data_IF_540136003083
#
_entry.id   IF_540136003083
#
_cell.length_a   1.000
_cell.length_b   1.000
_cell.length_c   1.000
_cell.angle_alpha   90.00
_cell.angle_beta   90.00
_cell.angle_gamma   90.00
#
_symmetry.space_group_name_H-M   'P 1'
#
loop_
_entity.id
_entity.type
_entity.pdbx_description
1 polymer ?
#
# COMPACT_ATOMS: atom_id res chain seq x y z
N UNK A 1 3.90 -13.12 15.76
CA UNK A 1 2.95 -11.86 15.13
C UNK A 1 4.30 -11.00 13.64
N UNK A 2 5.52 -10.29 14.42
CA UNK A 2 6.51 -10.19 13.71
C UNK A 2 6.81 -10.83 12.39
N UNK A 3 6.70 -12.35 12.88
CA UNK A 3 7.32 -13.57 11.90
C UNK A 3 6.16 -13.51 10.44
N UNK A 4 5.18 -13.05 10.86
CA UNK A 4 3.82 -13.35 9.97
C UNK A 4 3.75 -12.03 8.84
N UNK A 5 4.30 -10.63 9.65
CA UNK A 5 4.17 -9.56 8.92
C UNK A 5 5.53 -9.99 8.07
N UNK A 6 6.58 -10.45 7.88
CA UNK A 6 8.01 -10.48 7.31
C UNK A 6 7.43 -11.60 6.08
N UNK A 7 7.13 -12.87 6.87
CA UNK A 7 6.46 -13.59 5.60
C UNK A 7 5.51 -12.58 4.89
N UNK A 8 4.71 -11.87 4.98
CA UNK A 8 3.25 -11.25 3.98
C UNK A 8 3.86 -10.00 3.26
N UNK A 9 5.64 -9.34 3.83
CA UNK A 9 6.36 -8.59 3.33
C UNK A 9 7.29 -9.42 2.41
N UNK A 10 7.51 -10.21 2.67
CA UNK A 10 8.12 -11.23 1.11
C UNK A 10 7.65 -11.32 0.02
N UNK A 11 5.89 -12.04 0.65
CA UNK A 11 5.57 -12.54 -0.23
C UNK A 11 4.43 -11.53 -1.20
N UNK A 12 4.16 -10.49 -1.03
CA UNK A 12 3.35 -9.65 -1.23
C UNK A 12 4.18 -9.02 -3.16
N UNK A 13 5.48 -8.55 -2.89
CA UNK A 13 6.12 -8.35 -4.41
C UNK A 13 5.99 -9.43 -4.96
N UNK A 14 6.29 -10.93 -4.95
CA UNK A 14 6.62 -11.98 -5.10
C UNK A 14 5.60 -12.17 -6.25
N UNK A 15 4.61 -11.87 -6.02
CA UNK A 15 3.27 -11.70 -7.41
C UNK A 15 3.34 -10.75 -8.58
N UNK A 16 4.44 -10.00 -8.33
CA UNK A 16 4.68 -8.76 -9.46
C UNK A 16 6.00 -8.59 -9.79
N UNK A 17 7.15 -9.03 -8.83
CA UNK A 17 8.53 -8.52 -9.00
C UNK A 17 9.07 -10.28 -9.27
N UNK A 18 10.45 -9.96 -9.88
CA UNK A 18 11.68 -10.93 -10.28
C UNK A 18 12.09 -10.49 -9.07
N UNK A 19 12.58 -11.57 -8.45
CA UNK A 19 13.60 -11.95 -7.07
C UNK A 19 14.72 -12.38 -7.58
N UNK A 20 15.96 -11.17 -6.29
CA UNK A 20 17.32 -11.68 -6.67
C UNK A 20 18.00 -11.69 -5.28
N UNK A 21 18.58 -12.42 -4.82
CA UNK A 21 19.23 -12.67 -3.42
C UNK A 21 20.74 -11.60 -3.80
N UNK A 22 20.89 -10.71 -3.25
CA UNK A 22 21.85 -9.77 -2.95
C UNK A 22 22.30 -9.75 -1.80
N UNK A 23 23.21 -10.36 -1.16
CA UNK A 23 23.89 -10.78 0.28
C UNK A 23 22.80 -11.06 1.08
N UNK A 24 22.75 -10.40 2.25
CA UNK A 24 21.40 -10.67 3.31
C UNK A 24 20.71 -9.58 2.83
N UNK A 25 20.24 -9.63 1.45
CA UNK A 25 18.99 -8.41 1.33
C UNK A 25 18.30 -10.08 -0.28
N UNK A 26 16.70 -9.57 -0.11
CA UNK A 26 15.94 -9.97 -1.29
C UNK A 26 15.35 -8.55 -1.90
N UNK A 27 16.23 -8.88 -2.96
CA UNK A 27 15.63 -7.35 -4.12
C UNK A 27 14.88 -7.90 -4.72
N UNK A 28 13.81 -7.35 -5.07
CA UNK A 28 12.26 -7.67 -5.39
C UNK A 28 12.38 -6.28 -6.60
N UNK A 29 12.90 -6.78 -7.82
CA UNK A 29 12.91 -5.80 -9.53
C UNK A 29 11.33 -6.15 -9.90
N UNK A 30 10.58 -4.93 -9.61
CA UNK A 30 9.07 -5.08 -10.43
C UNK A 30 9.15 -5.24 -12.00
N UNK A 31 8.52 -6.01 -12.43
CA UNK A 31 7.84 -6.44 -13.80
C UNK A 31 7.04 -5.55 -14.38
N UNK A 32 5.63 -5.47 -12.83
CA UNK A 32 4.64 -4.44 -13.06
C UNK A 32 4.46 -3.67 -11.75
N UNK A 33 3.82 -2.80 -11.95
CA UNK A 33 3.65 -1.50 -11.33
C UNK A 33 4.57 -0.66 -10.51
N UNK A 34 4.43 -0.44 -9.12
CA UNK A 34 5.63 0.32 -8.51
C UNK A 34 6.36 0.11 -8.19
N UNK A 35 7.82 0.60 -7.96
CA UNK A 35 8.94 0.02 -7.56
C UNK A 35 8.55 -0.59 -5.99
N UNK A 36 9.19 -1.52 -5.77
CA UNK A 36 9.32 -2.75 -4.40
C UNK A 36 10.77 -2.44 -3.89
N UNK A 37 11.24 -2.30 -2.89
CA UNK A 37 12.32 -2.04 -2.23
C UNK A 37 13.43 -3.28 -1.62
N UNK A 38 14.16 -3.09 -1.61
CA UNK A 38 14.75 -4.58 -1.12
C UNK A 38 14.73 -4.71 0.30
N UNK A 39 14.60 -5.78 0.60
CA UNK A 39 14.27 -6.01 2.22
C UNK A 39 15.50 -7.02 2.31
N UNK A 40 15.48 -7.33 3.92
CA UNK A 40 16.61 -8.39 4.83
C UNK A 40 15.77 -9.48 4.03
N UNK A 41 16.35 -10.52 3.76
CA UNK A 41 16.00 -12.16 3.37
C UNK A 41 15.11 -12.78 4.90
N UNK A 42 14.15 -13.44 4.52
CA UNK A 42 13.29 -14.19 5.28
C UNK A 42 14.00 -14.80 6.21
N UNK A 43 13.89 -15.13 7.54
CA UNK A 43 15.12 -15.62 8.36
C UNK A 43 16.22 -15.48 8.66
N UNK A 44 16.51 -14.39 8.41
CA UNK A 44 18.04 -13.78 8.64
C UNK A 44 18.35 -13.27 10.04
N UNK A 45 18.98 -14.61 10.31
CA UNK A 45 19.37 -14.30 12.11
C UNK A 45 21.08 -13.25 12.04
N UNK A 46 21.76 -13.03 11.01
CA UNK A 46 22.93 -12.49 11.10
C UNK A 46 23.01 -11.10 11.28
N UNK A 47 23.74 -9.82 11.92
CA UNK A 47 23.55 -9.08 11.42
C UNK A 47 23.55 -8.32 10.18
N UNK A 48 23.20 -6.99 9.89
CA UNK A 48 23.72 -6.50 8.38
C UNK A 48 24.46 -5.57 8.75
N UNK A 49 25.52 -5.11 7.98
CA UNK A 49 26.22 -4.14 7.95
C UNK A 49 26.35 -2.89 6.87
N UNK A 50 27.20 -2.14 6.61
CA UNK A 50 26.89 -1.03 5.71
C UNK A 50 27.40 -1.35 4.83
N UNK A 51 28.16 -2.38 4.05
CA UNK A 51 28.69 -2.93 3.28
C UNK A 51 27.85 -4.05 2.55
N UNK A 52 27.44 -4.65 3.40
CA UNK A 52 25.64 -5.50 2.91
C UNK A 52 24.70 -4.35 2.35
N UNK A 53 24.94 -3.79 2.91
CA UNK A 53 23.53 -1.81 2.45
C UNK A 53 24.48 -1.54 0.91
N UNK A 54 25.58 -1.22 1.09
CA UNK A 54 26.12 0.00 -0.11
C UNK A 54 26.57 -1.67 -1.50
N UNK A 55 26.22 -2.60 -1.08
CA UNK A 55 26.12 -3.92 -2.02
C UNK A 55 24.98 -3.81 -2.96
N UNK A 56 23.86 -3.89 -2.52
CA UNK A 56 22.31 -4.25 -3.00
C UNK A 56 22.41 -2.65 -2.94
N UNK A 57 22.65 -1.67 -3.01
CA UNK A 57 22.27 0.41 -3.51
C UNK A 57 22.96 -0.08 -4.90
N UNK A 58 24.36 -0.74 -5.10
CA UNK A 58 24.91 -0.78 -6.27
C UNK A 58 24.36 -1.60 -7.36
N UNK A 59 23.52 -2.63 -6.98
CA UNK A 59 22.65 -3.53 -7.20
C UNK A 59 21.53 -2.48 -7.72
N UNK A 60 20.91 -2.14 -7.38
CA UNK A 60 19.61 -1.36 -7.41
C UNK A 60 19.93 -0.38 -8.22
N UNK A 61 20.92 0.63 -8.34
CA UNK A 61 21.72 1.33 -9.52
C UNK A 61 21.69 0.56 -11.12
N UNK A 62 22.67 0.05 -10.77
CA UNK A 62 22.97 -1.23 -11.98
C UNK A 62 21.67 -1.60 -12.98
N UNK A 63 20.31 -1.58 -12.17
CA UNK A 63 19.33 -2.02 -12.28
C UNK A 63 18.58 -0.81 -12.99
N UNK A 64 18.39 -0.50 -12.26
CA UNK A 64 18.15 1.48 -12.92
C UNK A 64 16.72 1.31 -12.18
N UNK A 65 16.91 1.07 -10.80
CA UNK A 65 15.44 0.59 -10.03
C UNK A 65 16.00 1.70 -8.46
N UNK A 66 15.04 2.14 -7.64
CA UNK A 66 15.03 3.21 -6.46
C UNK A 66 16.14 2.07 -5.39
N UNK A 67 17.19 3.23 -5.43
CA UNK A 67 18.13 2.44 -4.01
C UNK A 67 16.93 2.74 -3.07
N UNK A 68 16.58 2.10 -2.53
CA UNK A 68 15.80 2.22 -1.28
C UNK A 68 15.05 0.60 -0.68
N UNK A 69 15.33 0.86 0.88
CA UNK A 69 15.14 -0.42 1.92
C UNK A 69 13.92 -0.44 2.24
N UNK A 70 13.29 -1.09 2.86
CA UNK A 70 12.37 -1.26 3.92
C UNK A 70 12.51 -2.43 4.44
N UNK A 71 12.46 -2.44 6.00
CA UNK A 71 12.13 -3.39 7.02
C UNK A 71 11.44 -3.17 8.38
N UNK A 72 11.28 -4.13 9.08
CA UNK A 72 10.53 -4.20 10.13
C UNK A 72 11.61 -4.17 11.34
N UNK A 73 11.93 -2.79 12.20
CA UNK A 73 12.98 -2.30 13.03
C UNK A 73 13.18 -3.62 13.90
N UNK A 74 12.23 -4.25 14.72
CA UNK A 74 12.00 -5.43 15.84
C UNK A 74 12.43 -6.81 15.16
N UNK A 75 12.80 -6.72 13.48
CA UNK A 75 12.94 -8.04 13.62
C UNK A 75 15.28 -7.89 13.16
N UNK A 76 15.29 -6.40 12.44
CA UNK A 76 16.07 -6.45 11.52
C UNK A 76 16.95 -5.32 12.83
N UNK A 77 17.00 -4.95 13.68
CA UNK A 77 17.79 -3.48 14.58
C UNK A 77 19.15 -3.17 14.11
N UNK A 78 19.68 -3.92 13.57
CA UNK A 78 21.02 -3.44 12.89
C UNK A 78 20.97 -2.77 11.98
N UNK A 79 20.05 -2.81 10.66
CA UNK A 79 20.05 -2.39 9.52
C UNK A 79 19.84 -1.41 9.85
N UNK A 80 18.93 -0.12 11.06
CA UNK A 80 18.68 1.40 11.15
C UNK A 80 20.64 1.74 11.15
N UNK A 81 21.27 1.49 11.73
CA UNK A 81 22.53 2.19 11.90
C UNK A 81 23.39 1.61 10.12
N UNK A 82 22.96 0.43 9.74
CA UNK A 82 23.62 0.47 8.80
C UNK A 82 23.50 1.09 7.40
N UNK A 83 21.52 0.99 7.75
CA UNK A 83 21.32 1.93 6.40
C UNK A 83 22.51 3.63 6.66
N UNK A 84 22.33 4.37 7.70
CA UNK A 84 22.32 5.23 7.99
C UNK A 84 23.94 5.93 7.65
N UNK A 85 24.94 4.35 8.53
CA UNK A 85 26.32 4.52 7.60
C UNK A 85 26.51 4.13 6.42
N UNK A 86 25.62 4.01 5.25
CA UNK A 86 25.52 3.73 3.60
C UNK A 86 24.94 4.86 3.29
N UNK A 87 24.76 6.00 4.27
CA UNK A 87 24.61 7.41 3.58
C UNK A 87 22.54 7.79 3.44
N UNK A 88 21.85 6.67 3.88
CA UNK A 88 20.42 6.66 3.36
C UNK A 88 19.60 7.07 4.59
N UNK A 89 18.78 8.31 4.00
CA UNK A 89 17.65 8.69 5.59
C UNK A 89 17.33 7.71 5.69
N UNK A 90 16.80 7.29 6.74
CA UNK A 90 16.06 6.47 7.65
C UNK A 90 14.43 7.09 8.27
N UNK A 91 13.71 7.40 7.52
CA UNK A 91 12.17 7.00 8.45
C UNK A 91 11.87 6.16 8.99
N UNK A 92 11.26 6.43 10.28
CA UNK A 92 10.36 5.39 10.88
C UNK A 92 9.19 5.58 10.98
N UNK A 93 8.34 4.75 10.39
CA UNK A 93 6.70 4.57 9.65
C UNK A 93 6.17 3.73 11.02
N UNK A 94 5.39 4.07 11.98
CA UNK A 94 4.31 3.29 13.14
C UNK A 94 3.50 1.70 11.96
N UNK A 95 3.77 0.95 12.41
CA UNK A 95 2.84 -0.42 12.07
C UNK A 95 1.50 -0.54 13.10
N UNK A 96 0.65 0.07 12.48
CA UNK A 96 -0.70 -0.18 13.39
C UNK A 96 -1.25 -1.85 13.18
N UNK A 97 -1.57 -2.37 14.25
CA UNK A 97 -2.68 -3.59 14.42
C UNK A 97 -3.74 -3.39 14.90
N UNK A 98 -4.05 -4.26 14.16
CA UNK A 98 -6.08 -4.33 14.20
C UNK A 98 -5.79 -5.00 15.45
N UNK A 99 -6.65 -4.43 16.79
CA UNK A 99 -6.71 -5.50 18.08
C UNK A 99 -7.63 -5.41 18.44
N UNK A 100 -9.30 -4.69 17.66
CA UNK A 100 -10.45 -4.85 17.70
C UNK A 100 -11.15 -4.50 16.50
N UNK A 101 -12.57 -4.98 16.49
CA UNK A 101 -13.39 -4.97 15.00
C UNK A 101 -13.58 -3.31 14.99
N UNK A 102 -13.10 -2.69 14.19
CA UNK A 102 -13.11 -1.55 13.60
C UNK A 102 -15.12 -1.24 13.44
N UNK A 103 -15.39 -0.40 14.12
CA UNK A 103 -17.06 -0.10 14.04
C UNK A 103 -16.67 1.58 13.56
N UNK A 104 -17.53 1.78 12.09
CA UNK A 104 -17.57 2.88 11.94
C UNK A 104 -19.04 3.33 10.82
N UNK A 105 -19.86 4.02 10.72
CA UNK A 105 -21.04 4.58 10.32
C UNK A 105 -20.72 5.24 8.93
N UNK A 106 -21.13 4.89 7.91
CA UNK A 106 -20.93 5.88 6.85
C UNK A 106 -21.53 7.10 7.17
N UNK A 107 -20.72 8.51 6.76
CA UNK A 107 -21.41 9.92 7.01
C UNK A 107 -22.73 9.86 5.80
N UNK A 108 -23.68 11.00 6.24
CA UNK A 108 -25.18 10.93 5.65
C UNK A 108 -24.65 11.31 4.16
N UNK A 109 -25.28 10.17 3.38
CA UNK A 109 -25.05 10.63 2.08
C UNK A 109 -23.61 10.04 1.03
N UNK A 110 -23.36 9.30 1.91
CA UNK A 110 -22.22 8.10 1.33
C UNK A 110 -22.28 7.08 1.58
N UNK A 111 -22.17 6.69 0.37
CA UNK A 111 -22.11 4.80 -0.02
C UNK A 111 -21.17 4.28 -0.17
N UNK A 112 -20.67 3.07 0.75
CA UNK A 112 -19.45 2.37 0.73
C UNK A 112 -19.62 1.02 0.09
N UNK A 113 -18.97 0.95 -0.90
CA UNK A 113 -18.82 -0.37 -1.58
C UNK A 113 -17.66 -1.02 -1.96
N UNK A 114 -17.74 -1.70 -2.53
CA UNK A 114 -16.58 -2.78 -2.80
C UNK A 114 -16.33 -2.30 -4.65
N UNK A 115 -15.72 -2.37 -5.15
CA UNK A 115 -15.10 -2.31 -6.25
C UNK A 115 -15.22 -3.30 -7.11
N UNK A 116 -15.62 -3.79 -8.38
CA UNK A 116 -15.60 -4.97 -8.84
C UNK A 116 -14.46 -5.08 -10.09
N UNK A 117 -13.83 -6.42 -10.70
CA UNK A 117 -13.07 -5.69 -11.83
C UNK A 117 -13.78 -5.66 -13.13
N UNK A 118 -15.49 -5.56 -13.36
CA UNK A 118 -16.05 -4.78 -14.45
C UNK A 118 -16.26 -3.52 -14.41
N UNK A 119 -16.12 -2.93 -13.27
CA UNK A 119 -16.16 -1.53 -12.36
C UNK A 119 -16.11 -0.53 -13.99
N UNK A 120 -16.80 0.21 -14.28
CA UNK A 120 -16.81 1.11 -15.57
C UNK A 120 -16.17 2.06 -15.35
N UNK A 121 -16.80 2.79 -14.05
CA UNK A 121 -15.52 4.13 -12.73
C UNK A 121 -14.15 3.74 -12.61
N UNK A 122 -14.01 2.66 -12.65
CA UNK A 122 -12.50 2.50 -11.76
C UNK A 122 -10.85 3.46 -12.10
N UNK A 123 -11.33 3.61 -13.51
CA UNK A 123 -10.52 5.52 -13.26
C UNK A 123 -10.60 6.91 -12.33
N UNK A 124 -12.03 7.33 -12.11
CA UNK A 124 -12.18 7.66 -11.42
C UNK A 124 -12.32 7.80 -10.05
N UNK A 125 -12.41 6.08 -9.26
CA UNK A 125 -11.84 5.49 -7.95
C UNK A 125 -10.63 5.47 -8.19
N UNK A 126 -9.37 5.22 -9.15
CA UNK A 126 -8.16 5.49 -8.89
C UNK A 126 -7.48 6.84 -9.00
N UNK A 127 -8.38 8.05 -9.67
CA UNK A 127 -7.92 9.24 -9.54
C UNK A 127 -8.24 10.00 -8.05
N UNK A 128 -8.91 9.38 -6.99
CA UNK A 128 -8.91 9.83 -5.95
C UNK A 128 -8.11 9.63 -5.14
N UNK A 129 -7.37 8.54 -5.44
CA UNK A 129 -5.52 8.01 -4.54
C UNK A 129 -4.98 9.01 -4.85
N UNK A 130 -4.79 8.91 -6.49
CA UNK A 130 -3.85 10.46 -7.09
C UNK A 130 -3.71 11.38 -6.91
N UNK A 131 -5.35 11.94 -6.76
CA UNK A 131 -5.54 13.73 -6.01
C UNK A 131 -4.79 13.74 -4.15
N UNK A 132 -5.60 12.84 -3.85
CA UNK A 132 -5.28 12.82 -2.62
C UNK A 132 -3.37 12.54 -2.12
N UNK A 133 -2.90 11.84 -2.88
CA UNK A 133 -1.26 12.15 -2.66
C UNK A 133 -0.38 12.78 -3.28
N UNK A 134 -1.30 13.41 -4.20
CA UNK A 134 -0.39 14.37 -4.23
C UNK A 134 -1.11 16.16 -4.15
N UNK A 135 -1.67 16.43 -2.93
CA UNK A 135 -1.92 16.93 -1.85
C UNK A 135 -1.71 16.64 -0.67
N UNK A 136 -0.25 16.86 -0.16
CA UNK A 136 0.00 16.30 1.41
C UNK A 136 -0.85 16.68 2.42
N UNK A 137 -1.18 15.42 3.28
CA UNK A 137 -1.75 16.09 4.49
C UNK A 137 -3.41 15.78 4.86
N UNK A 138 -3.91 16.27 5.81
CA UNK A 138 -5.11 16.00 6.52
C UNK A 138 -5.92 16.99 6.25
N UNK A 139 -5.74 18.40 5.75
CA UNK A 139 -6.46 19.23 5.75
C UNK A 139 -7.45 19.46 4.68
N UNK A 140 -8.46 20.25 4.43
CA UNK A 140 -9.44 20.42 3.37
C UNK A 140 -8.61 21.04 2.55
N UNK A 141 -8.43 20.44 0.51
CA UNK A 141 -7.57 21.44 -0.16
C UNK A 141 -8.98 21.57 -1.05
N UNK A 142 -8.29 21.76 -2.17
CA UNK A 142 -9.33 22.13 -3.50
C UNK A 142 -9.73 21.47 -4.57
N UNK A 143 -8.85 20.26 -4.77
CA UNK A 143 -8.89 19.19 -5.49
C UNK A 143 -10.40 18.27 -5.42
N UNK A 144 -11.44 18.31 -6.39
CA UNK A 144 -12.73 17.56 -6.01
C UNK A 144 -12.92 17.07 -7.28
N UNK A 145 -14.57 16.47 -7.24
CA UNK A 145 -14.91 15.91 -8.34
C UNK A 145 -14.44 16.41 -10.04
N UNK A 146 -14.64 17.71 -10.41
CA UNK A 146 -14.13 18.02 -11.37
C UNK A 146 -12.64 17.39 -11.44
N UNK A 147 -11.97 17.65 -10.73
CA UNK A 147 -10.19 17.24 -10.99
C UNK A 147 -10.16 15.67 -11.21
N UNK A 148 -10.92 14.93 -10.39
CA UNK A 148 -11.10 13.62 -10.26
C UNK A 148 -11.02 13.28 -11.83
N UNK A 149 -12.47 13.83 -11.82
CA UNK A 149 -13.24 13.39 -13.51
C UNK A 149 -12.03 13.46 -14.68
N UNK A 150 -11.81 14.92 -14.55
CA UNK A 150 -10.83 15.52 -15.84
C UNK A 150 -9.56 14.23 -16.14
N UNK A 151 -8.96 14.14 -14.57
CA UNK A 151 -7.83 12.81 -14.63
C UNK A 151 -7.97 11.55 -14.52
N UNK A 152 -9.53 11.32 -14.68
CA UNK A 152 -9.88 9.85 -15.13
C UNK A 152 -10.05 10.00 -16.76
N UNK A 153 -10.25 11.11 -16.93
CA UNK A 153 -10.76 11.24 -18.19
C UNK A 153 -9.53 11.02 -19.40
N UNK A 154 -8.13 11.68 -18.36
CA UNK A 154 -6.97 11.21 -19.61
C UNK A 154 -5.92 10.52 -19.34
N UNK A 155 -6.37 9.25 -18.14
CA UNK A 155 -5.38 8.58 -17.87
C UNK A 155 -6.10 7.26 -18.81
N UNK A 156 -4.48 7.30 -19.59
CA UNK A 156 -4.77 6.01 -20.92
C UNK A 156 -3.81 4.69 -20.09
N UNK A 157 -3.47 4.58 -18.80
CA UNK A 157 -3.05 3.49 -18.25
C UNK A 157 -3.80 2.12 -18.54
N UNK A 158 -3.11 1.20 -19.46
CA UNK A 158 -3.08 -0.40 -19.03
C UNK A 158 -3.68 -0.78 -17.53
N UNK A 159 -5.28 -1.06 -17.42
CA UNK A 159 -5.81 -2.19 -16.17
C UNK A 159 -5.69 -3.40 -16.04
N UNK A 160 -5.38 -3.83 -17.07
CA UNK A 160 -5.89 -5.31 -17.05
C UNK A 160 -5.48 -5.98 -15.61
N UNK A 161 -3.61 -6.12 -15.58
CA UNK A 161 -3.47 -6.58 -14.12
C UNK A 161 -4.18 -6.02 -12.95
N UNK A 162 -4.80 -4.83 -13.02
CA UNK A 162 -5.62 -4.43 -11.41
C UNK A 162 -6.87 -4.59 -11.35
N UNK A 163 -7.54 -5.35 -12.40
CA UNK A 163 -8.92 -5.86 -13.14
C UNK A 163 -8.36 -7.13 -12.84
N UNK A 164 -7.53 -7.92 -13.32
CA UNK A 164 -6.96 -9.33 -12.60
C UNK A 164 -6.95 -9.63 -11.43
N UNK A 165 -6.30 -8.53 -10.64
CA UNK A 165 -6.11 -8.03 -8.63
C UNK A 165 -7.34 -8.42 -8.88
N UNK A 166 -8.15 -7.48 -8.60
CA UNK A 166 -9.26 -7.49 -8.19
C UNK A 166 -10.40 -8.87 -8.40
N UNK A 167 -10.73 -9.20 -9.65
CA UNK A 167 -10.93 -10.34 -9.86
C UNK A 167 -10.68 -11.65 -8.79
N UNK A 168 -9.20 -11.96 -8.77
CA UNK A 168 -8.93 -12.93 -8.03
C UNK A 168 -8.83 -12.80 -6.59
N UNK A 169 -9.15 -11.20 -6.55
CA UNK A 169 -8.54 -10.96 -4.77
C UNK A 169 -7.82 -10.89 -4.44
N UNK A 170 -6.92 -11.06 -5.33
CA UNK A 170 -4.99 -10.40 -4.48
C UNK A 170 -4.86 -8.51 -4.01
N UNK A 171 -6.38 -8.23 -4.53
CA UNK A 171 -6.89 -7.07 -3.96
C UNK A 171 -8.20 -7.22 -3.80
N UNK A 172 -8.17 -6.66 -2.78
CA UNK A 172 -9.51 -5.68 -2.35
C UNK A 172 -10.00 -4.20 -2.48
N UNK A 173 -10.82 -3.89 -3.45
CA UNK A 173 -10.59 -2.29 -3.56
C UNK A 173 -12.24 -1.92 -2.76
N UNK A 174 -12.20 -0.95 -2.00
CA UNK A 174 -13.40 -0.16 -1.57
C UNK A 174 -13.56 1.28 -2.06
N UNK A 175 -15.21 1.51 -2.47
CA UNK A 175 -14.80 3.26 -2.54
C UNK A 175 -15.89 4.01 -2.12
N UNK A 176 -15.76 4.84 -1.33
CA UNK A 176 -16.68 5.83 -1.07
C UNK A 176 -17.73 6.77 -2.05
N UNK A 177 -18.72 6.71 -2.10
CA UNK A 177 -19.13 7.78 -3.25
C UNK A 177 -20.55 8.45 -2.78
N UNK A 178 -20.47 9.47 -2.68
CA UNK A 178 -21.54 10.54 -2.62
C UNK A 178 -22.37 11.15 -4.25
N UNK A 179 -23.02 11.73 -4.04
CA UNK A 179 -24.20 11.85 -5.24
C UNK A 179 -22.89 12.36 -6.45
N UNK A 180 -21.47 13.03 -5.94
CA UNK A 180 -21.20 13.56 -7.39
C UNK A 180 -19.99 12.36 -7.66
N UNK A 181 -19.96 11.03 -7.50
CA UNK A 181 -19.13 9.84 -7.36
C UNK A 181 -18.13 9.19 -6.19
N UNK A 182 -17.36 8.82 -6.81
CA UNK A 182 -16.07 8.68 -5.99
C UNK A 182 -15.43 9.85 -5.15
N UNK A 183 -14.96 9.87 -3.69
CA UNK A 183 -14.74 10.66 -3.05
C UNK A 183 -13.66 10.39 -1.75
N UNK A 184 -13.45 8.69 -1.75
CA UNK A 184 -12.70 8.17 -0.73
C UNK A 184 -12.43 6.54 -1.74
N UNK A 185 -11.49 6.58 -1.52
CA UNK A 185 -11.04 5.10 -1.67
C UNK A 185 -9.93 4.00 -0.58
N UNK A 186 -9.98 2.63 -1.26
CA UNK A 186 -8.72 2.15 -0.03
C UNK A 186 -8.65 0.73 -0.43
N UNK A 187 -7.73 0.06 -0.44
CA UNK A 187 -7.66 -1.17 -0.97
C UNK A 187 -6.88 -1.93 0.33
N UNK A 188 -7.20 -3.21 0.30
CA UNK A 188 -6.36 -4.43 1.17
C UNK A 188 -5.68 -5.21 0.18
N UNK A 189 -4.57 -6.05 0.39
CA UNK A 189 -3.79 -7.42 0.10
C UNK A 189 -3.86 -8.16 0.72
N UNK A 190 -4.53 -9.10 0.52
CA UNK A 190 -4.71 -10.62 1.15
C UNK A 190 -3.23 -11.26 0.98
N UNK A 191 -2.79 -11.82 1.86
CA UNK A 191 -1.56 -12.90 1.75
C UNK A 191 -1.96 -14.33 3.01
N UNK A 192 -2.48 -15.41 2.61
CA UNK A 192 -3.07 -16.06 3.87
C UNK A 192 -4.22 -15.68 4.42
N UNK A 193 -3.97 -15.66 5.73
CA UNK A 193 -4.67 -15.07 6.71
C UNK A 193 -3.93 -13.68 7.28
N UNK A 194 -3.38 -13.11 6.56
CA UNK A 194 -2.85 -11.86 6.73
C UNK A 194 -3.32 -10.85 5.76
N UNK A 195 -3.12 -9.34 6.10
CA UNK A 195 -3.45 -8.44 5.02
C UNK A 195 -2.92 -6.78 5.83
N UNK A 196 -2.92 -5.96 4.66
CA UNK A 196 -2.53 -4.72 5.46
C UNK A 196 -3.46 -3.76 3.86
N UNK A 197 -3.86 -2.68 4.78
CA UNK A 197 -4.85 -1.79 4.22
C UNK A 197 -4.17 -0.76 3.85
N UNK A 198 -3.92 -0.19 2.66
CA UNK A 198 -3.09 0.44 1.87
C UNK A 198 -3.85 1.45 1.02
N UNK A 199 -3.03 2.62 0.98
CA UNK A 199 -3.89 3.52 -0.27
C UNK A 199 -5.15 3.82 0.23
N UNK A 200 -5.48 4.26 1.78
CA UNK A 200 -6.58 4.81 2.12
C UNK A 200 -6.44 6.50 1.99
N UNK A 201 -7.62 7.28 1.32
CA UNK A 201 -7.27 8.03 0.57
C UNK A 201 -8.50 8.57 0.43
N UNK A 202 -8.89 10.39 0.43
CA UNK A 202 -9.76 11.09 0.09
C UNK A 202 -9.76 12.28 -0.35
N UNK A 203 -10.91 12.39 -1.69
CA UNK A 203 -10.73 13.81 -1.93
C UNK A 203 -9.87 15.12 -1.62
N UNK A 204 -9.00 15.99 -1.66
CA UNK A 204 -8.91 17.23 -0.81
C UNK A 204 -10.13 17.81 -0.27
N UNK A 205 -11.00 18.20 -1.13
CA UNK A 205 -12.19 19.22 -0.73
C UNK A 205 -13.16 17.99 -0.26
N UNK A 206 -13.19 17.03 0.17
CA UNK A 206 -14.12 15.80 0.79
C UNK A 206 -13.76 15.33 2.16
N UNK A 207 -12.32 15.72 2.68
CA UNK A 207 -11.86 15.66 4.05
C UNK A 207 -12.18 16.19 4.57
N UNK A 208 -12.20 15.38 5.86
CA UNK A 208 -12.93 15.61 7.25
C UNK A 208 -13.94 15.26 7.26
N UNK A 209 -14.79 14.55 6.40
CA UNK A 209 -16.21 14.16 6.24
C UNK A 209 -16.27 12.74 7.18
N UNK A 210 -15.16 12.19 7.04
CA UNK A 210 -15.33 10.64 7.85
C UNK A 210 -15.67 9.16 6.49
N UNK A 211 -15.32 9.84 5.34
CA UNK A 211 -15.39 8.97 4.09
C UNK A 211 -13.86 8.42 4.16
N UNK A 212 -12.90 8.50 4.27
CA UNK A 212 -11.69 7.42 4.64
C UNK A 212 -11.45 6.87 6.00
N UNK A 213 -12.51 7.08 6.73
CA UNK A 213 -12.70 6.30 8.17
C UNK A 213 -13.78 5.64 7.80
N UNK A 214 -14.75 5.32 7.21
CA UNK A 214 -15.98 4.63 6.74
C UNK A 214 -15.43 3.20 5.45
N UNK A 215 -14.47 3.69 4.65
CA UNK A 215 -13.74 2.92 3.46
C UNK A 215 -13.04 1.92 4.51
N UNK A 216 -12.00 2.95 5.64
CA UNK A 216 -11.38 1.85 6.40
C UNK A 216 -11.60 0.82 7.27
N UNK A 217 -13.34 1.51 7.65
CA UNK A 217 -13.96 0.44 8.22
C UNK A 217 -14.08 -0.91 7.49
N UNK A 218 -14.90 -0.46 6.15
CA UNK A 218 -15.61 -1.51 5.23
C UNK A 218 -14.40 -2.50 5.19
N UNK A 219 -13.01 -2.28 4.53
CA UNK A 219 -11.51 -2.94 4.02
C UNK A 219 -11.72 -3.65 5.83
N UNK A 220 -11.50 -3.10 6.53
CA UNK A 220 -11.48 -3.86 7.89
C UNK A 220 -12.59 -5.04 7.95
N UNK A 221 -13.63 -4.91 8.07
CA UNK A 221 -14.58 -6.05 8.17
C UNK A 221 -14.86 -7.00 6.75
N UNK A 222 -14.24 -6.37 5.26
CA UNK A 222 -14.16 -7.38 4.39
C UNK A 222 -13.17 -8.54 4.66
N UNK A 223 -11.99 -7.78 5.34
CA UNK A 223 -10.95 -8.65 5.36
C UNK A 223 -11.49 -9.57 6.70
N UNK A 224 -12.06 -9.22 7.59
CA UNK A 224 -12.03 -10.48 8.51
C UNK A 224 -13.55 -11.21 8.46
N UNK A 225 -14.24 -10.85 7.63
CA UNK A 225 -14.63 -11.59 7.06
C UNK A 225 -14.26 -12.49 6.24
N UNK A 226 -13.57 -12.82 5.46
CA UNK A 226 -12.91 -13.32 4.52
C UNK A 226 -11.72 -14.16 5.51
N UNK A 227 -11.64 -13.92 6.36
CA UNK A 227 -10.44 -14.80 7.29
C UNK A 227 -9.45 -14.39 7.49
N UNK A 228 -9.10 -13.06 7.11
CA UNK A 228 -8.31 -12.67 8.11
C UNK A 228 -7.67 -12.45 9.35
N UNK A 229 -6.62 -13.35 10.02
CA UNK A 229 -6.88 -12.56 11.44
C UNK A 229 -5.69 -12.03 11.87
N UNK A 230 -5.18 -11.80 11.04
CA UNK A 230 -4.39 -10.32 11.41
C UNK A 230 -3.99 -9.50 10.28
N UNK A 231 -4.94 -8.21 10.49
CA UNK A 231 -5.14 -6.86 9.75
C UNK A 231 -4.34 -6.19 10.04
N UNK A 232 -3.14 -5.08 8.90
CA UNK A 232 -2.27 -3.94 9.66
C UNK A 232 -2.64 -2.44 8.32
N UNK A 233 -1.52 -2.13 8.99
CA UNK A 233 -1.16 -0.46 7.88
C UNK A 233 0.06 -0.26 8.57
N UNK A 234 0.84 0.53 7.72
CA UNK A 234 1.63 1.74 7.68
C UNK A 234 1.45 3.16 7.78
N UNK A 235 1.78 4.14 8.39
CA UNK A 235 1.19 5.48 8.65
C UNK A 235 2.37 6.27 8.77
#
# INVERSE_FOLDING_TARGET
MLERLERYYDAVPRRSARVEAVGPFTLFVAVTGGPFHARPRLGLTTPIDGDDVRAVMARQRTLGVPEALEWVVETTPSLTDAARSAGLTVAELPLLILDSPLEARSPVGVEVRRVTAAEADLERTLAVAELAFADAGTAKGHAGPDERDVLAATNTADRSRLRERIATRAVVLMVAEDRDGPIASGMHQPVDDVTEVVAVATLPSARRRGAGTAVTAALVREALSSGASLVFLSA
#
